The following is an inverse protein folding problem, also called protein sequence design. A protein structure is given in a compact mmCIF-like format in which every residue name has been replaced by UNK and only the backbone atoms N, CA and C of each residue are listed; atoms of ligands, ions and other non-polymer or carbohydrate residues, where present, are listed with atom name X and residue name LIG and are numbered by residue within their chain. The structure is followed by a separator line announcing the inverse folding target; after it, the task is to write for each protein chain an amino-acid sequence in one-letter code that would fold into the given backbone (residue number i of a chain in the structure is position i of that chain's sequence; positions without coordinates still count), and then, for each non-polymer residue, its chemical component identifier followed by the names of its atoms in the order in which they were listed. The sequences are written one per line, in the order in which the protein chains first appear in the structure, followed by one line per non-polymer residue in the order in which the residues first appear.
data_IF_248525496842
#
_entry.id   IF_248525496842
#
_cell.length_a   1.000
_cell.length_b   1.000
_cell.length_c   1.000
_cell.angle_alpha   90.00
_cell.angle_beta   90.00
_cell.angle_gamma   90.00
#
_symmetry.space_group_name_H-M   'P 1'
#
loop_
_entity.id
_entity.type
_entity.pdbx_description
1 polymer ?
#
# COMPACT_ATOMS: atom_id res chain seq x y z
N UNK A 1 25.16 -1.42 1.40
CA UNK A 1 25.47 -1.27 -0.06
C UNK A 1 24.70 0.12 -0.48
N UNK A 2 25.52 1.30 -0.89
CA UNK A 2 25.71 2.36 -1.06
C UNK A 2 25.04 2.00 -2.52
N UNK A 3 23.93 2.44 -2.74
CA UNK A 3 23.58 2.95 -4.60
C UNK A 3 23.75 4.41 -4.95
N UNK A 4 24.92 4.31 -5.17
CA UNK A 4 25.55 5.41 -6.36
C UNK A 4 24.40 5.67 -7.57
N UNK A 5 24.05 6.62 -7.43
CA UNK A 5 23.03 7.16 -8.62
C UNK A 5 23.60 8.13 -9.48
N UNK A 6 23.72 6.86 -10.95
CA UNK A 6 24.18 7.43 -12.36
C UNK A 6 22.85 7.49 -12.88
N UNK A 7 22.60 9.21 -13.54
CA UNK A 7 21.47 8.96 -14.53
C UNK A 7 21.26 7.70 -15.66
N UNK A 8 20.44 7.21 -15.39
CA UNK A 8 20.30 6.00 -16.00
C UNK A 8 19.75 6.24 -17.85
N UNK A 9 19.78 8.05 -17.88
CA UNK A 9 19.90 8.16 -19.54
C UNK A 9 20.92 7.91 -20.19
N UNK A 10 22.26 7.90 -19.40
CA UNK A 10 23.60 8.24 -20.60
C UNK A 10 24.08 6.41 -20.47
N UNK A 11 23.15 5.42 -19.52
CA UNK A 11 23.55 3.88 -20.12
C UNK A 11 22.31 3.42 -21.30
N UNK A 12 20.98 4.19 -21.53
CA UNK A 12 20.02 3.68 -22.25
C UNK A 12 20.52 3.95 -23.72
N UNK A 13 20.95 5.14 -23.87
CA UNK A 13 21.81 5.59 -25.22
C UNK A 13 22.95 4.99 -25.45
N UNK A 14 23.62 3.99 -24.84
CA UNK A 14 24.89 3.50 -25.31
C UNK A 14 25.15 1.82 -25.28
N UNK A 15 23.73 1.37 -25.10
CA UNK A 15 23.07 0.10 -25.08
C UNK A 15 21.86 0.15 -26.11
N UNK A 16 22.11 -0.48 -27.38
CA UNK A 16 20.96 -0.76 -28.71
C UNK A 16 19.93 -1.72 -28.21
N UNK A 17 19.59 -1.69 -26.21
CA UNK A 17 18.53 -2.43 -26.22
C UNK A 17 17.24 -1.48 -25.75
N UNK A 18 15.95 -2.15 -25.85
CA UNK A 18 14.76 -2.02 -25.82
C UNK A 18 14.45 -2.14 -24.42
N UNK A 19 13.89 -0.97 -24.15
CA UNK A 19 13.65 -0.71 -22.51
C UNK A 19 11.92 -0.93 -22.39
N UNK A 20 11.19 -1.77 -22.01
CA UNK A 20 9.91 -2.10 -21.32
C UNK A 20 9.42 -1.48 -19.80
N UNK A 21 9.08 -0.59 -19.75
CA UNK A 21 8.79 -0.07 -18.48
C UNK A 21 7.17 -0.47 -18.11
N UNK A 22 7.19 -1.43 -16.92
CA UNK A 22 5.91 -1.42 -16.33
C UNK A 22 5.75 -0.51 -14.95
N UNK A 23 4.61 -0.17 -15.20
CA UNK A 23 3.88 0.47 -13.81
C UNK A 23 3.28 0.62 -12.88
N UNK A 24 3.39 -0.43 -11.83
CA UNK A 24 2.57 -0.67 -11.11
C UNK A 24 2.91 -2.61 -10.51
N UNK A 25 2.87 -2.60 -9.77
CA UNK A 25 3.02 -4.06 -8.73
C UNK A 25 1.74 -4.75 -8.63
N UNK A 26 0.69 -4.55 -9.08
CA UNK A 26 -0.35 -5.28 -8.74
C UNK A 26 -0.71 -6.52 -9.42
N UNK A 27 -1.99 -6.90 -9.36
CA UNK A 27 -2.12 -8.60 -10.58
C UNK A 27 -1.28 -8.41 -11.88
N UNK A 28 -2.27 -7.06 -12.25
CA UNK A 28 -1.94 -6.96 -14.14
C UNK A 28 -0.71 -6.75 -14.29
N UNK A 29 0.42 -5.86 -13.93
CA UNK A 29 1.86 -5.42 -13.70
C UNK A 29 2.53 -6.72 -13.48
N UNK A 30 2.43 -7.43 -12.37
CA UNK A 30 2.95 -9.03 -12.13
C UNK A 30 2.64 -9.87 -13.13
N UNK A 31 1.47 -10.25 -13.54
CA UNK A 31 1.39 -10.96 -14.88
C UNK A 31 1.37 -10.40 -16.62
N UNK A 32 1.97 -9.36 -16.70
CA UNK A 32 3.08 -8.75 -17.79
C UNK A 32 4.11 -9.21 -17.67
N UNK A 33 4.90 -8.61 -16.55
CA UNK A 33 6.13 -8.51 -15.82
C UNK A 33 6.39 -10.83 -16.38
N UNK A 34 5.79 -11.36 -15.65
CA UNK A 34 5.76 -12.89 -16.09
C UNK A 34 6.02 -13.33 -17.21
N UNK A 35 5.05 -12.56 -18.08
CA UNK A 35 4.70 -13.16 -19.76
C UNK A 35 6.14 -12.57 -20.21
N UNK A 36 6.16 -11.03 -20.16
CA UNK A 36 7.55 -10.54 -20.90
C UNK A 36 8.81 -11.70 -20.78
N UNK A 37 9.22 -11.92 -19.31
CA UNK A 37 10.16 -12.30 -19.05
C UNK A 37 10.17 -13.92 -19.42
N UNK A 38 9.18 -14.48 -19.40
CA UNK A 38 9.14 -15.98 -20.42
C UNK A 38 9.22 -15.44 -21.53
N UNK A 39 8.72 -14.90 -22.29
CA UNK A 39 8.60 -14.27 -24.02
C UNK A 39 10.31 -14.04 -24.36
N UNK A 40 10.87 -12.96 -23.22
CA UNK A 40 11.94 -12.54 -23.69
C UNK A 40 13.25 -13.26 -23.01
N UNK A 41 13.13 -14.76 -22.78
CA UNK A 41 13.98 -15.22 -21.41
C UNK A 41 15.48 -15.16 -22.14
N UNK A 42 15.32 -15.39 -23.22
CA UNK A 42 16.64 -15.44 -24.13
C UNK A 42 17.14 -14.34 -25.08
N UNK A 43 16.56 -13.37 -24.99
CA UNK A 43 16.52 -12.25 -26.10
C UNK A 43 17.31 -11.34 -24.94
N UNK A 44 18.54 -10.95 -25.06
CA UNK A 44 19.34 -10.05 -24.08
C UNK A 44 19.25 -8.53 -24.80
N UNK A 45 18.79 -8.23 -26.33
CA UNK A 45 18.16 -7.12 -26.70
C UNK A 45 17.04 -6.08 -25.68
N UNK A 46 16.66 -6.41 -25.04
CA UNK A 46 15.23 -6.26 -23.93
C UNK A 46 15.10 -6.35 -22.95
N UNK A 47 15.47 -5.40 -21.97
CA UNK A 47 15.63 -4.96 -21.18
C UNK A 47 14.23 -4.50 -20.45
N UNK A 48 13.70 -5.37 -19.11
CA UNK A 48 12.41 -5.07 -18.80
C UNK A 48 13.05 -4.29 -17.25
N UNK A 49 11.90 -3.38 -17.16
CA UNK A 49 11.91 -2.52 -15.60
C UNK A 49 10.61 -2.08 -15.00
N UNK A 50 10.33 -2.86 -13.61
CA UNK A 50 9.37 -3.06 -13.08
C UNK A 50 9.14 -1.71 -12.13
N UNK A 51 7.93 -0.22 -11.63
CA UNK A 51 7.91 0.51 -11.00
C UNK A 51 6.85 -0.08 -10.18
N UNK A 52 6.84 -0.17 -8.63
CA UNK A 52 5.87 -0.53 -7.93
C UNK A 52 5.90 0.71 -6.74
N UNK A 53 4.97 1.43 -5.91
CA UNK A 53 4.98 2.42 -4.67
C UNK A 53 5.14 1.24 -3.75
N UNK A 54 4.86 0.50 -3.12
CA UNK A 54 5.00 -0.97 -2.74
C UNK A 54 6.30 -2.33 -3.14
N UNK A 55 6.55 -2.74 -2.40
CA UNK A 55 7.82 -4.15 -2.50
C UNK A 55 7.20 -5.14 -2.56
N UNK A 56 5.38 -5.59 -2.57
CA UNK A 56 5.02 -6.38 -2.32
C UNK A 56 3.69 -7.01 -3.56
N UNK A 57 3.33 -7.65 -4.00
CA UNK A 57 1.97 -8.13 -4.61
C UNK A 57 1.11 -8.11 -3.39
N UNK A 58 -0.11 -7.63 -3.27
CA UNK A 58 -1.01 -7.89 -2.47
C UNK A 58 -2.15 -8.58 -3.22
N UNK A 59 -2.26 -9.97 -2.41
CA UNK A 59 -3.39 -10.93 -2.94
C UNK A 59 -5.09 -9.92 -2.32
N UNK A 60 -5.52 -8.68 -2.69
CA UNK A 60 -6.42 -8.33 -1.63
C UNK A 60 -8.11 -8.62 -2.21
N UNK A 61 -8.10 -9.71 -3.06
CA UNK A 61 -9.32 -10.57 -2.51
C UNK A 61 -10.02 -11.45 -1.40
N UNK A 62 -8.42 -11.36 -0.36
CA UNK A 62 -8.26 -11.82 0.89
C UNK A 62 -8.16 -11.00 2.26
N UNK A 63 -8.68 -9.63 1.78
CA UNK A 63 -8.61 -8.45 2.43
C UNK A 63 -9.35 -8.57 3.66
N UNK A 64 -10.73 -8.80 3.31
CA UNK A 64 -12.12 -9.00 4.27
C UNK A 64 -11.46 -10.17 5.15
N UNK A 65 -10.60 -11.13 5.10
CA UNK A 65 -10.07 -12.45 5.88
C UNK A 65 -9.28 -11.51 6.76
N UNK A 66 -8.25 -10.91 6.30
CA UNK A 66 -7.99 -10.06 7.34
C UNK A 66 -8.84 -9.09 8.46
N UNK A 67 -9.86 -8.11 7.79
CA UNK A 67 -10.70 -7.44 8.71
C UNK A 67 -11.12 -8.08 9.21
N UNK A 68 -11.61 -9.38 9.13
CA UNK A 68 -12.29 -10.33 9.95
C UNK A 68 -11.59 -11.35 10.91
N UNK A 69 -10.06 -10.96 10.82
CA UNK A 69 -9.25 -11.56 11.72
C UNK A 69 -8.51 -12.99 11.57
N UNK A 70 -9.24 -13.57 10.39
CA UNK A 70 -9.26 -14.71 10.06
C UNK A 70 -7.93 -15.23 9.96
N UNK A 71 -7.29 -14.51 9.04
CA UNK A 71 -5.41 -14.56 8.30
C UNK A 71 -4.72 -13.03 8.96
N UNK A 72 -3.72 -13.84 9.21
CA UNK A 72 -2.77 -12.78 9.08
C UNK A 72 -2.42 -11.82 8.09
N UNK A 73 -1.36 -11.36 7.45
CA UNK A 73 -1.58 -10.26 6.94
C UNK A 73 0.03 -10.76 5.37
N UNK A 74 0.62 -11.37 6.80
CA UNK A 74 1.76 -12.08 5.78
C UNK A 74 1.35 -13.17 4.70
N UNK A 75 0.27 -13.82 4.93
CA UNK A 75 -0.50 -14.57 4.40
C UNK A 75 -1.11 -14.23 2.85
N UNK A 76 -1.01 -12.81 2.18
CA UNK A 76 -1.84 -12.37 1.39
C UNK A 76 -0.51 -11.28 0.50
N UNK A 77 0.31 -10.93 1.54
CA UNK A 77 1.67 -10.48 0.34
C UNK A 77 2.87 -11.35 0.18
N UNK A 78 3.46 -11.43 -1.08
CA UNK A 78 4.61 -11.81 -2.04
C UNK A 78 5.49 -10.74 -2.47
N UNK A 79 6.96 -10.53 -2.17
CA UNK A 79 7.41 -9.90 -2.57
C UNK A 79 7.72 -9.73 -3.87
N UNK A 80 7.50 -8.61 -4.39
CA UNK A 80 7.64 -8.65 -5.56
C UNK A 80 9.00 -9.06 -6.15
N UNK A 81 9.96 -8.96 -5.55
CA UNK A 81 11.41 -9.48 -6.13
C UNK A 81 11.39 -10.57 -6.52
N UNK A 82 10.34 -11.68 -5.50
CA UNK A 82 10.82 -13.14 -6.08
C UNK A 82 9.51 -13.03 -7.90
N UNK A 83 9.63 -12.40 -8.58
CA UNK A 83 8.36 -12.49 -9.72
C UNK A 83 9.89 -12.06 -10.57
N UNK A 84 11.53 -11.09 -10.18
CA UNK A 84 12.01 -10.43 -10.82
C UNK A 84 13.04 -11.23 -11.42
N UNK A 85 12.81 -12.28 -11.83
CA UNK A 85 14.27 -13.43 -12.43
C UNK A 85 15.36 -12.26 -13.15
N UNK A 86 14.64 -11.69 -14.23
CA UNK A 86 15.22 -10.81 -15.47
C UNK A 86 15.22 -9.23 -15.56
N UNK A 87 14.33 -8.92 -14.28
CA UNK A 87 13.83 -7.34 -14.46
C UNK A 87 14.29 -6.51 -13.26
N UNK A 88 14.34 -5.34 -13.42
CA UNK A 88 15.09 -4.83 -12.64
C UNK A 88 13.67 -4.21 -12.12
N UNK A 89 13.65 -3.98 -10.48
CA UNK A 89 12.15 -3.40 -9.56
C UNK A 89 12.97 -2.61 -9.15
N UNK A 90 11.94 -0.89 -9.22
CA UNK A 90 12.15 -0.10 -8.49
C UNK A 90 11.06 0.37 -7.95
N UNK A 91 11.59 0.33 -5.97
CA UNK A 91 10.53 0.56 -4.99
C UNK A 91 10.30 2.55 -5.11
N UNK A 92 9.21 2.43 -5.96
CA UNK A 92 9.35 4.10 -6.16
C UNK A 92 7.89 4.09 -6.75
N UNK A 93 7.60 5.60 -6.15
CA UNK A 93 5.95 6.13 -6.31
C UNK A 93 6.11 6.71 -7.97
N UNK A 94 5.75 6.64 -9.07
CA UNK A 94 5.06 7.71 -10.40
C UNK A 94 5.24 8.85 -9.78
N UNK A 95 5.45 9.86 -10.15
CA UNK A 95 5.29 11.14 -10.03
C UNK A 95 4.77 11.83 -11.40
N UNK A 96 5.26 11.51 -13.01
CA UNK A 96 5.09 12.22 -14.05
C UNK A 96 5.52 10.98 -15.16
N UNK A 97 4.65 11.11 -16.23
CA UNK A 97 4.42 10.41 -16.92
C UNK A 97 4.91 11.42 -18.55
N UNK A 98 5.90 11.57 -19.08
CA UNK A 98 5.96 12.34 -20.59
C UNK A 98 6.27 11.34 -21.29
N UNK A 99 4.82 10.84 -22.08
CA UNK A 99 5.17 10.43 -23.36
C UNK A 99 5.16 10.58 -24.69
N UNK A 100 5.86 12.03 -24.96
CA UNK A 100 6.67 12.81 -25.92
C UNK A 100 7.83 12.44 -25.64
N UNK A 101 8.55 12.61 -24.60
CA UNK A 101 10.25 12.41 -24.11
C UNK A 101 9.92 10.80 -23.94
N UNK A 102 8.93 9.93 -24.22
CA UNK A 102 9.15 8.76 -23.29
C UNK A 102 9.79 8.62 -22.21
N UNK A 103 9.81 9.30 -20.79
CA UNK A 103 10.00 9.37 -19.23
C UNK A 103 9.56 9.12 -18.38
N UNK A 104 9.73 8.25 -17.95
CA UNK A 104 9.02 8.21 -16.61
C UNK A 104 9.22 8.91 -15.59
N UNK A 105 9.35 10.03 -14.36
CA UNK A 105 9.52 10.69 -13.53
C UNK A 105 9.50 9.73 -12.10
N UNK A 106 10.12 9.14 -11.67
CA UNK A 106 10.10 8.45 -9.86
C UNK A 106 10.64 9.11 -9.05
N UNK A 107 10.06 8.49 -7.27
CA UNK A 107 10.71 9.43 -6.25
C UNK A 107 10.48 7.90 -5.63
N UNK A 108 12.08 7.54 -5.18
CA UNK A 108 11.99 5.98 -4.33
C UNK A 108 11.30 6.41 -3.33
N UNK A 109 10.80 5.28 -2.59
CA UNK A 109 9.40 4.95 -1.67
C UNK A 109 10.27 4.90 -0.46
N UNK A 110 11.12 5.00 -0.35
CA UNK A 110 12.67 5.04 0.92
C UNK A 110 12.36 6.01 1.13
N UNK A 111 11.58 6.34 1.63
CA UNK A 111 11.99 7.33 3.36
C UNK A 111 12.86 7.30 4.41
N UNK A 112 14.06 6.61 3.23
CA UNK A 112 15.05 6.06 4.58
C UNK A 112 15.55 7.26 5.77
N UNK A 113 14.82 8.56 5.54
CA UNK A 113 15.37 9.49 6.43
C UNK A 113 14.39 9.58 7.59
N UNK A 114 12.70 9.46 7.83
CA UNK A 114 12.16 9.36 8.71
C UNK A 114 12.45 7.87 9.61
N UNK A 115 12.57 6.99 8.46
CA UNK A 115 12.71 5.59 9.26
C UNK A 115 14.22 5.33 9.96
N UNK A 116 15.37 6.12 9.49
CA UNK A 116 16.86 6.19 9.97
C UNK A 116 16.43 7.01 11.64
N UNK A 117 15.80 7.80 11.17
CA UNK A 117 15.38 9.18 12.71
C UNK A 117 14.48 8.09 13.53
N UNK A 118 14.02 7.21 13.04
CA UNK A 118 12.90 6.30 14.19
C UNK A 118 13.84 5.56 14.98
N UNK A 119 15.07 4.96 13.92
CA UNK A 119 15.74 4.09 14.18
C UNK A 119 16.44 4.39 15.20
N UNK A 120 17.46 5.40 14.95
CA UNK A 120 18.78 5.80 15.74
C UNK A 120 18.13 6.19 17.25
N UNK A 121 16.87 6.55 17.19
CA UNK A 121 16.40 6.80 18.65
C UNK A 121 16.26 8.79 18.99
N UNK A 122 16.46 8.98 18.04
CA UNK A 122 16.58 11.04 18.40
C UNK A 122 15.68 11.47 18.36
N UNK A 123 15.33 12.11 19.55
CA UNK A 123 14.37 13.14 19.29
C UNK A 123 14.74 13.96 18.55
N UNK A 124 13.17 14.38 17.85
CA UNK A 124 13.15 15.38 17.06
C UNK A 124 14.52 15.94 15.93
N UNK A 125 15.30 15.35 14.99
CA UNK A 125 16.17 16.51 14.50
C UNK A 125 15.38 17.71 13.47
N UNK A 126 15.45 18.26 14.01
CA UNK A 126 14.94 19.69 12.92
C UNK A 126 16.18 19.70 11.98
N UNK A 127 15.58 18.97 10.87
CA UNK A 127 16.88 19.30 9.80
C UNK A 127 15.74 20.26 8.99
N UNK A 128 16.99 20.96 8.70
CA UNK A 128 16.57 22.00 8.26
C UNK A 128 15.65 22.35 6.91
N UNK A 129 14.92 22.87 6.41
CA UNK A 129 14.30 22.74 5.31
C UNK A 129 15.14 22.64 3.75
N UNK A 130 16.35 23.35 3.80
CA UNK A 130 17.47 23.26 3.24
C UNK A 130 18.10 21.54 3.01
N UNK A 131 17.83 21.07 4.28
CA UNK A 131 18.77 19.47 3.55
C UNK A 131 17.56 18.65 3.41
N UNK A 132 16.37 18.90 3.43
CA UNK A 132 15.02 18.01 3.20
C UNK A 132 15.13 17.95 1.67
N UNK A 133 14.90 19.48 1.47
CA UNK A 133 15.15 20.26 -0.51
C UNK A 133 16.02 18.96 -0.71
N UNK A 134 17.15 19.24 -0.30
CA UNK A 134 18.55 18.62 -1.08
C UNK A 134 18.49 16.69 -0.84
N UNK A 135 17.93 16.53 -0.16
CA UNK A 135 17.72 14.94 0.13
C UNK A 135 16.05 14.82 -0.94
N UNK A 136 15.44 15.64 -0.30
CA UNK A 136 14.34 15.31 -1.96
C UNK A 136 14.73 15.06 -3.22
N UNK A 137 15.58 15.81 -3.74
CA UNK A 137 16.15 16.44 -4.75
C UNK A 137 17.35 14.83 -5.49
N UNK A 138 17.79 14.27 -4.49
CA UNK A 138 18.74 13.25 -5.29
C UNK A 138 17.66 12.21 -4.81
N UNK A 139 16.20 12.24 -4.49
CA UNK A 139 15.23 10.76 -4.54
C UNK A 139 14.58 10.56 -6.08
N UNK A 140 14.87 11.79 -6.68
CA UNK A 140 14.10 11.72 -7.73
C UNK A 140 15.19 11.26 -8.91
N UNK A 141 14.44 10.25 -9.47
CA UNK A 141 14.73 9.78 -10.79
C UNK A 141 14.08 9.69 -12.27
N UNK A 142 14.72 9.75 -13.25
CA UNK A 142 13.89 9.38 -14.56
C UNK A 142 14.23 8.10 -15.45
N UNK A 143 13.17 7.81 -15.95
CA UNK A 143 13.34 5.80 -16.58
C UNK A 143 12.89 6.13 -17.80
N UNK A 144 13.65 6.12 -18.86
CA UNK A 144 13.36 6.39 -20.21
C UNK A 144 12.90 4.96 -20.47
N UNK A 145 12.25 4.94 -21.68
CA UNK A 145 11.31 3.36 -22.26
C UNK A 145 11.33 3.64 -23.53
N UNK A 146 11.04 2.23 -24.13
CA UNK A 146 10.81 2.27 -25.65
C UNK A 146 9.14 1.88 -25.47
N UNK A 147 8.67 1.49 -24.30
CA UNK A 147 7.18 0.43 -24.11
C UNK A 147 6.96 0.60 -23.33
N UNK A 148 6.31 1.39 -23.02
CA UNK A 148 5.39 1.54 -21.62
C UNK A 148 3.91 0.94 -21.28
N UNK A 149 4.35 -0.08 -20.01
CA UNK A 149 2.52 -0.43 -19.66
C UNK A 149 2.25 0.19 -18.66
N UNK A 150 1.38 0.49 -18.40
CA UNK A 150 0.47 0.97 -17.37
C UNK A 150 -0.62 0.26 -16.76
N UNK A 151 -0.36 0.13 -15.04
CA UNK A 151 -1.21 -0.88 -14.64
C UNK A 151 -0.95 -0.54 -13.14
N UNK A 152 -1.60 1.04 -12.65
CA UNK A 152 -1.56 1.23 -11.44
C UNK A 152 -2.20 1.11 -10.61
N UNK A 153 -3.62 0.18 -11.36
CA UNK A 153 -5.15 -0.17 -10.46
C UNK A 153 -5.85 0.87 -10.37
N UNK A 154 -6.64 0.81 -9.40
CA UNK A 154 -8.29 1.85 -9.51
C UNK A 154 -7.84 2.41 -7.86
N UNK A 155 -8.49 3.31 -7.86
CA UNK A 155 -8.62 4.27 -6.55
C UNK A 155 -10.14 4.12 -6.23
N UNK A 156 -11.04 4.46 -5.14
CA UNK A 156 -12.37 4.45 -5.02
C UNK A 156 -12.53 5.49 -5.06
N UNK A 157 -13.73 6.26 -5.61
CA UNK A 157 -14.72 7.12 -5.76
C UNK A 157 -16.15 6.83 -5.58
N UNK A 158 -16.28 8.40 -4.85
CA UNK A 158 -17.18 8.48 -3.85
C UNK A 158 -18.47 9.46 -4.59
N UNK A 159 -17.83 9.91 -6.30
CA UNK A 159 -18.66 10.23 -6.91
C UNK A 159 -19.72 11.98 -6.34
N UNK A 160 -18.60 12.72 -5.27
CA UNK A 160 -19.21 13.73 -4.80
C UNK A 160 -20.12 13.43 -3.39
N UNK A 161 -20.29 12.41 -3.14
CA UNK A 161 -20.98 11.59 -1.91
C UNK A 161 -20.47 12.21 -0.65
N UNK A 162 -20.22 13.41 -0.20
CA UNK A 162 -19.12 13.75 1.01
C UNK A 162 -19.44 13.04 2.29
N UNK A 163 -20.59 12.61 2.36
CA UNK A 163 -21.43 11.65 3.63
C UNK A 163 -21.01 10.08 3.89
N UNK A 164 -20.56 9.27 2.83
CA UNK A 164 -20.38 8.32 2.56
C UNK A 164 -18.93 8.13 2.39
N UNK A 165 -18.11 9.36 1.55
CA UNK A 165 -16.52 9.25 1.87
C UNK A 165 -16.01 9.96 3.14
N UNK A 166 -16.75 10.63 4.35
CA UNK A 166 -16.35 10.37 5.59
C UNK A 166 -16.64 9.18 6.60
N UNK A 167 -17.98 8.32 6.37
CA UNK A 167 -18.59 7.53 6.77
C UNK A 167 -18.39 6.17 6.47
N UNK A 168 -17.72 5.84 5.43
CA UNK A 168 -17.71 4.56 4.80
C UNK A 168 -16.04 4.38 5.16
N UNK A 169 -15.76 2.91 5.42
CA UNK A 169 -14.96 1.90 5.13
C UNK A 169 -14.53 1.83 3.76
N UNK A 170 -13.31 2.18 3.30
CA UNK A 170 -12.96 1.16 1.98
C UNK A 170 -11.89 -0.05 2.30
N UNK A 171 -11.70 -1.10 1.42
CA UNK A 171 -10.92 -2.32 1.37
C UNK A 171 -10.23 -2.14 -0.03
N UNK A 172 -9.20 -1.75 0.32
CA UNK A 172 -8.05 -1.38 -1.08
C UNK A 172 -6.89 -2.21 -0.16
N UNK A 173 -6.57 -1.50 0.89
CA UNK A 173 -4.99 -1.91 1.44
C UNK A 173 -4.96 -2.45 2.73
N UNK A 174 -3.68 -3.18 3.37
CA UNK A 174 -3.60 -3.30 4.03
C UNK A 174 -4.03 -2.72 5.44
N UNK A 175 -3.73 -1.55 5.70
CA UNK A 175 -4.27 -0.40 6.49
C UNK A 175 -6.15 -0.29 6.28
N UNK A 176 -6.67 -0.42 5.37
CA UNK A 176 -7.80 -0.13 5.47
C UNK A 176 -8.66 -1.54 6.22
N UNK A 177 -8.06 -2.65 5.95
CA UNK A 177 -8.68 -3.74 6.56
C UNK A 177 -8.36 -3.48 8.06
N UNK A 178 -6.94 -3.34 8.53
CA UNK A 178 -6.92 -3.45 9.86
C UNK A 178 -7.86 -2.03 11.04
N UNK A 179 -8.07 -1.22 9.95
CA UNK A 179 -8.65 0.43 10.36
C UNK A 179 -9.94 -0.38 10.75
N UNK A 180 -10.36 -0.90 9.64
CA UNK A 180 -12.20 -1.53 9.96
C UNK A 180 -12.05 -2.65 10.98
N UNK A 181 -11.26 -3.28 11.23
CA UNK A 181 -11.04 -4.44 12.11
C UNK A 181 -10.64 -4.03 13.51
N UNK A 182 -10.07 -2.95 13.92
CA UNK A 182 -10.06 -2.32 14.92
C UNK A 182 -11.38 -1.16 15.38
N UNK A 183 -12.14 -1.24 14.13
CA UNK A 183 -13.45 0.37 14.18
C UNK A 183 -14.17 -0.99 14.74
N UNK A 184 -14.52 -2.03 14.49
CA UNK A 184 -15.84 -3.26 14.49
C UNK A 184 -15.30 -3.91 16.15
N UNK A 185 -14.08 -4.07 16.79
CA UNK A 185 -13.71 -4.00 17.56
C UNK A 185 -13.98 -3.19 18.97
N UNK A 186 -13.57 -1.73 18.62
CA UNK A 186 -14.10 -0.46 19.49
C UNK A 186 -15.49 -0.59 19.40
N UNK A 187 -16.14 -0.78 18.46
CA UNK A 187 -17.81 -0.91 19.11
C UNK A 187 -18.06 -1.52 19.42
N UNK A 188 -17.78 -2.96 19.65
CA UNK A 188 -18.40 -4.52 20.19
C UNK A 188 -17.80 -3.61 21.82
N UNK A 189 -16.57 -3.09 21.62
CA UNK A 189 -16.20 -3.02 23.10
C UNK A 189 -16.74 -1.93 24.17
N UNK A 190 -17.38 -0.63 23.36
CA UNK A 190 -18.17 0.48 23.90
C UNK A 190 -19.97 0.03 24.38
N UNK A 191 -20.43 -1.23 23.33
CA UNK A 191 -21.30 -2.00 23.28
C UNK A 191 -21.71 -2.66 24.82
N UNK A 192 -20.49 -3.36 25.27
CA UNK A 192 -20.46 -3.84 26.26
C UNK A 192 -20.29 -3.58 27.24
N UNK A 193 -19.29 -2.49 27.29
CA UNK A 193 -19.26 -1.46 28.81
C UNK A 193 -20.58 -0.86 28.55
N UNK A 194 -21.48 -0.61 27.64
CA UNK A 194 -22.87 0.25 27.94
C UNK A 194 -23.75 -0.72 28.73
N UNK A 195 -23.26 -2.16 28.36
CA UNK A 195 -24.60 -2.92 28.63
C UNK A 195 -24.29 -3.26 30.24
N UNK A 196 -22.62 -3.20 30.99
CA UNK A 196 -22.40 -3.95 32.03
C UNK A 196 -22.77 -2.42 33.00
N UNK A 197 -22.53 -0.94 32.14
CA UNK A 197 -23.26 -0.18 33.26
C UNK A 197 -24.74 0.01 33.18
N UNK A 198 -25.42 -0.73 32.49
CA UNK A 198 -26.93 -0.37 32.61
C UNK A 198 -27.31 -1.55 33.61
N UNK A 199 -26.56 -2.74 34.04
CA UNK A 199 -26.77 -3.85 34.81
C UNK A 199 -27.20 -3.18 36.32
N UNK A 200 -27.88 -3.06 36.67
CA UNK A 200 -28.23 -3.41 38.34
C UNK A 200 -26.78 -4.21 39.09
N UNK A 201 -26.17 -3.63 40.02
CA UNK A 201 -25.13 -3.52 40.66
C UNK A 201 -25.45 -5.04 41.69
N UNK A 202 -26.60 -5.62 41.46
CA UNK A 202 -26.60 -6.91 42.95
C UNK A 202 -26.55 -8.08 42.32
N UNK A 203 -26.41 -8.72 40.77
CA UNK A 203 -26.57 -9.79 40.27
C UNK A 203 -25.38 -9.80 39.35
N UNK A 204 -23.75 -9.06 39.96
CA UNK A 204 -22.70 -9.74 38.97
C UNK A 204 -22.41 -11.52 38.79
N UNK A 205 -22.90 -11.96 39.44
CA UNK A 205 -22.45 -13.49 39.67
C UNK A 205 -23.51 -14.40 39.10
N UNK A 206 -24.84 -14.29 38.33
CA UNK A 206 -25.46 -14.81 37.73
C UNK A 206 -25.50 -14.95 36.18
N UNK A 207 -24.71 -13.81 35.44
CA UNK A 207 -24.85 -13.07 34.05
C UNK A 207 -24.99 -14.13 33.00
N UNK A 208 -24.42 -15.27 33.19
CA UNK A 208 -24.22 -16.43 31.81
C UNK A 208 -25.15 -17.13 31.40
N UNK A 209 -26.48 -16.31 32.23
CA UNK A 209 -28.08 -16.74 31.57
C UNK A 209 -28.95 -15.95 31.24
N UNK A 210 -29.15 -15.78 29.98
CA UNK A 210 -29.79 -15.37 28.70
C UNK A 210 -30.06 -13.98 29.19
N UNK A 211 -29.42 -13.41 28.53
CA UNK A 211 -29.93 -11.54 28.35
C UNK A 211 -31.39 -11.24 27.40
N UNK A 212 -32.77 -11.42 27.92
CA UNK A 212 -33.62 -11.62 28.03
C UNK A 212 -34.44 -9.75 28.25
N UNK A 213 -33.84 -8.97 27.17
CA UNK A 213 -33.79 -7.43 27.71
C UNK A 213 -34.21 -7.35 26.25
N UNK A 214 -35.44 -6.94 25.95
CA UNK A 214 -36.28 -6.68 24.98
C UNK A 214 -36.37 -4.79 25.10
N UNK A 215 -36.27 -4.23 26.31
CA UNK A 215 -35.97 -2.99 26.45
C UNK A 215 -34.38 -2.44 26.13
N UNK A 216 -33.93 -2.68 26.80
CA UNK A 216 -32.33 -2.36 26.40
C UNK A 216 -31.38 -2.44 24.76
N UNK A 217 -32.39 -3.68 24.20
CA UNK A 217 -32.46 -3.85 23.00
C UNK A 217 -32.81 -2.61 21.94
N UNK A 218 -34.19 -2.15 22.41
CA UNK A 218 -34.77 -1.14 22.25
C UNK A 218 -34.96 0.74 22.19
N UNK A 219 -33.81 0.72 23.82
CA UNK A 219 -33.41 2.07 24.14
C UNK A 219 -32.04 1.96 23.22
N UNK A 220 -30.88 0.57 22.73
CA UNK A 220 -29.66 1.26 21.61
C UNK A 220 -30.10 1.48 20.56
N UNK A 221 -31.40 0.73 19.59
CA UNK A 221 -31.95 1.29 18.19
C UNK A 221 -32.49 2.67 18.28
N UNK A 222 -32.81 3.14 19.32
CA UNK A 222 -33.28 4.55 19.39
C UNK A 222 -32.03 5.68 19.65
N UNK A 223 -30.77 5.23 19.99
CA UNK A 223 -29.40 6.43 19.79
C UNK A 223 -28.69 6.24 18.84
N UNK A 224 -28.62 4.93 17.73
CA UNK A 224 -28.05 4.74 16.40
C UNK A 224 -29.45 4.53 16.02
#
# INVERSE_FOLDING_TARGET
MLFVHTDDHDKHQTTNRKRIVILGGGFGGVTVLKKLQTHFQTDVSVDIAMVSKDNYLLFTPMLHEIASGMIETRHIVTPIREFCNRSRFYCATVKNIDLEKKKVSIRSSTSSVSALAEIIGGSSINLSTTATNFLESKTQSHLYYDYLVIALGSETKFFGMSDIQQNAFTIKTINDAINLRNHIIYLLEQADQLLLSALPTADVDNTYGYIDNAKTLAELKKKY
#
